data_IF_427179904410
#
_entry.id   IF_427179904410
#
_cell.length_a   1.000
_cell.length_b   1.000
_cell.length_c   1.000
_cell.angle_alpha   90.00
_cell.angle_beta   90.00
_cell.angle_gamma   90.00
#
_symmetry.space_group_name_H-M   'P 1'
#
loop_
_entity.id
_entity.type
_entity.pdbx_description
1 polymer ?
#
# COMPACT_ATOMS: atom_id res chain seq x y z
N UNK A 1 -18.63 70.59 -68.16
CA UNK A 1 -18.01 68.81 -67.97
C UNK A 1 -17.31 68.10 -67.54
N UNK A 2 -18.20 67.20 -66.86
CA UNK A 2 -17.20 65.61 -66.13
C UNK A 2 -16.27 65.73 -65.45
N UNK A 3 -16.12 65.08 -64.24
CA UNK A 3 -16.55 63.57 -64.10
C UNK A 3 -16.38 63.49 -62.34
N UNK A 4 -17.47 62.64 -62.44
CA UNK A 4 -17.68 61.72 -61.20
C UNK A 4 -16.43 61.24 -60.59
N UNK A 5 -15.45 60.42 -59.67
CA UNK A 5 -15.32 59.35 -59.06
C UNK A 5 -15.64 59.22 -58.21
N UNK A 6 -16.07 58.32 -57.27
CA UNK A 6 -16.60 57.43 -56.00
C UNK A 6 -15.57 56.91 -55.31
N UNK A 7 -15.01 57.39 -54.33
CA UNK A 7 -14.44 56.18 -53.28
C UNK A 7 -14.85 55.72 -52.08
N UNK A 8 -15.78 54.54 -52.55
CA UNK A 8 -16.54 53.75 -51.33
C UNK A 8 -14.96 53.07 -50.06
N UNK A 9 -14.94 53.96 -48.89
CA UNK A 9 -14.34 53.35 -48.14
C UNK A 9 -14.88 52.08 -46.93
N UNK A 10 -14.69 51.00 -47.48
CA UNK A 10 -14.80 49.30 -46.58
C UNK A 10 -13.93 50.09 -45.63
N UNK A 11 -14.81 49.73 -44.30
CA UNK A 11 -13.76 49.79 -42.99
C UNK A 11 -13.91 48.73 -42.51
N UNK A 12 -12.83 47.53 -42.72
CA UNK A 12 -13.10 46.12 -42.45
C UNK A 12 -12.84 46.29 -40.95
N UNK A 13 -13.94 45.89 -40.35
CA UNK A 13 -13.35 46.09 -38.70
C UNK A 13 -12.90 44.62 -38.40
N UNK A 14 -11.75 44.60 -37.91
CA UNK A 14 -10.74 43.65 -37.52
C UNK A 14 -11.46 43.10 -36.10
N UNK A 15 -12.41 42.04 -35.75
CA UNK A 15 -12.48 41.69 -34.52
C UNK A 15 -11.38 41.33 -33.81
N UNK A 16 -10.55 42.03 -32.97
CA UNK A 16 -9.41 41.49 -32.23
C UNK A 16 -10.13 40.36 -31.59
N UNK A 17 -10.24 38.89 -31.43
CA UNK A 17 -9.80 37.71 -30.28
C UNK A 17 -8.54 38.21 -29.74
N UNK A 18 -9.06 38.36 -28.43
CA UNK A 18 -8.22 38.25 -27.15
C UNK A 18 -8.24 36.82 -27.12
N UNK A 19 -7.44 36.35 -27.15
CA UNK A 19 -6.62 35.75 -26.01
C UNK A 19 -6.30 35.70 -25.11
N UNK A 20 -7.59 35.54 -24.16
CA UNK A 20 -7.05 35.58 -22.33
C UNK A 20 -5.74 34.80 -21.78
N UNK A 21 -4.88 34.96 -21.72
CA UNK A 21 -3.92 34.70 -21.45
C UNK A 21 -4.51 34.20 -19.78
N UNK A 22 -4.15 32.91 -19.25
CA UNK A 22 -4.33 32.69 -18.08
C UNK A 22 -3.47 33.42 -17.03
N UNK A 23 -4.05 33.96 -16.28
CA UNK A 23 -3.71 34.85 -15.44
C UNK A 23 -2.45 34.43 -14.05
N UNK A 24 -1.70 34.01 -14.43
CA UNK A 24 -0.89 33.21 -13.38
C UNK A 24 -0.39 34.37 -12.71
N UNK A 25 -0.56 35.16 -12.04
CA UNK A 25 -0.48 36.03 -10.25
C UNK A 25 0.60 35.24 -9.75
N UNK A 26 1.62 35.48 -9.34
CA UNK A 26 2.29 34.77 -8.13
C UNK A 26 1.84 34.53 -6.76
N UNK A 27 2.17 33.33 -6.47
CA UNK A 27 1.68 33.28 -5.19
C UNK A 27 2.69 33.89 -4.05
N UNK A 28 1.96 35.12 -3.20
CA UNK A 28 3.27 35.67 -2.50
C UNK A 28 3.47 35.82 -1.48
N UNK A 29 2.01 35.17 -0.36
CA UNK A 29 2.20 35.15 0.79
C UNK A 29 1.81 33.64 1.33
N UNK A 30 1.97 33.14 3.00
CA UNK A 30 2.12 31.91 3.11
C UNK A 30 0.68 31.47 2.94
N UNK A 31 -0.28 32.18 3.08
CA UNK A 31 -1.60 31.69 3.32
C UNK A 31 -1.75 31.30 1.74
N UNK A 32 -1.50 32.18 0.84
CA UNK A 32 -1.94 31.80 -0.39
C UNK A 32 -1.25 30.56 -0.97
N UNK A 33 -0.06 30.42 -0.81
CA UNK A 33 0.47 29.06 -1.13
C UNK A 33 -0.12 27.85 -0.46
N UNK A 34 -0.35 28.09 0.56
CA UNK A 34 -1.02 26.80 1.41
C UNK A 34 -2.48 26.76 1.16
N UNK A 35 -3.03 27.78 1.10
CA UNK A 35 -4.63 27.22 0.18
C UNK A 35 -4.19 26.68 -0.97
N UNK A 36 -3.49 26.98 -1.88
CA UNK A 36 -3.26 26.48 -3.57
C UNK A 36 -2.69 25.00 -2.71
N UNK A 37 -1.84 24.96 -1.83
CA UNK A 37 -1.28 23.56 -1.61
C UNK A 37 -2.84 22.41 -1.51
N UNK A 38 -3.20 22.57 -0.28
CA UNK A 38 -4.34 22.40 -0.71
C UNK A 38 -5.19 21.70 -1.28
N UNK A 39 -5.58 22.83 -2.31
CA UNK A 39 -6.78 22.18 -3.74
C UNK A 39 -5.64 21.51 -4.45
N UNK A 40 -4.46 21.56 -4.42
CA UNK A 40 -3.53 20.44 -5.52
C UNK A 40 -3.84 19.29 -4.59
N UNK A 41 -3.60 18.97 -3.32
CA UNK A 41 -3.86 17.58 -2.54
C UNK A 41 -4.76 17.46 -2.93
N UNK A 42 -6.12 18.28 -2.32
CA UNK A 42 -7.55 17.56 -2.83
C UNK A 42 -7.81 16.56 -4.23
N UNK A 43 -7.58 17.52 -5.40
CA UNK A 43 -7.20 16.93 -6.35
C UNK A 43 -6.71 15.78 -6.62
N UNK A 44 -5.45 15.89 -6.16
CA UNK A 44 -4.51 14.11 -6.13
C UNK A 44 -5.48 13.13 -5.43
N UNK A 45 -5.60 13.39 -3.93
CA UNK A 45 -6.48 12.51 -3.94
C UNK A 45 -7.90 12.28 -4.43
N UNK A 46 -8.61 13.23 -5.23
CA UNK A 46 -9.79 12.45 -6.55
C UNK A 46 -9.30 11.58 -7.13
N UNK A 47 -8.16 12.08 -7.40
CA UNK A 47 -7.33 10.75 -8.72
C UNK A 47 -7.35 9.70 -8.08
N UNK A 48 -6.60 9.50 -7.16
CA UNK A 48 -5.77 8.43 -6.55
C UNK A 48 -7.10 7.37 -6.00
N UNK A 49 -8.21 8.13 -5.55
CA UNK A 49 -9.39 7.41 -5.32
C UNK A 49 -10.43 7.11 -6.57
N UNK A 50 -9.74 7.19 -7.85
CA UNK A 50 -10.83 7.34 -9.21
C UNK A 50 -11.86 8.14 -8.86
N UNK A 51 -11.96 9.32 -8.23
CA UNK A 51 -12.96 10.41 -8.28
C UNK A 51 -12.81 11.18 -9.11
N UNK A 52 -14.59 11.11 -9.93
CA UNK A 52 -14.71 12.38 -10.84
C UNK A 52 -15.44 12.76 -10.60
N UNK A 53 -14.91 14.00 -9.60
CA UNK A 53 -15.50 14.88 -9.51
C UNK A 53 -15.49 16.44 -10.06
N UNK A 54 -17.00 16.94 -10.36
CA UNK A 54 -17.06 18.38 -10.63
C UNK A 54 -16.63 19.44 -9.90
N UNK A 55 -15.31 19.62 -10.46
CA UNK A 55 -14.35 20.90 -9.71
C UNK A 55 -15.39 21.78 -9.88
N UNK A 56 -16.31 22.55 -10.84
CA UNK A 56 -16.37 23.51 -10.45
C UNK A 56 -17.66 23.68 -9.47
N UNK A 57 -18.40 22.40 -9.23
CA UNK A 57 -19.51 22.00 -8.02
C UNK A 57 -19.14 22.40 -6.79
N UNK A 58 -17.89 21.93 -6.74
CA UNK A 58 -16.80 21.49 -5.66
C UNK A 58 -16.19 22.64 -5.33
N UNK A 59 -15.62 23.22 -5.91
CA UNK A 59 -15.43 25.19 -5.98
C UNK A 59 -16.45 26.16 -5.29
N UNK A 60 -17.59 26.04 -5.64
CA UNK A 60 -18.85 26.91 -5.30
C UNK A 60 -19.61 25.96 -4.25
N UNK A 61 -19.47 24.84 -3.71
CA UNK A 61 -19.85 25.01 -2.72
C UNK A 61 -19.11 24.87 -1.40
N UNK A 62 -17.55 25.05 -1.55
CA UNK A 62 -17.03 25.68 -0.56
C UNK A 62 -16.75 27.11 -0.71
N UNK A 63 -16.96 27.69 -1.58
CA UNK A 63 -17.33 29.24 -1.64
C UNK A 63 -18.71 29.34 -0.89
N UNK A 64 -19.77 29.12 -1.39
CA UNK A 64 -21.04 29.44 -0.58
C UNK A 64 -21.00 29.09 0.89
N UNK A 65 -20.50 28.06 1.87
CA UNK A 65 -20.01 27.36 2.84
C UNK A 65 -19.16 29.11 3.79
N UNK A 66 -17.99 28.87 2.81
CA UNK A 66 -17.37 30.02 3.65
C UNK A 66 -18.07 31.37 4.20
N UNK A 67 -18.84 31.80 2.63
CA UNK A 67 -19.70 32.91 3.07
C UNK A 67 -20.60 32.30 3.53
N UNK A 68 -21.30 31.75 4.17
CA UNK A 68 -22.50 31.76 5.20
C UNK A 68 -23.53 31.62 4.25
N UNK A 69 -23.27 31.31 2.49
CA UNK A 69 -24.56 31.54 1.75
C UNK A 69 -25.64 30.05 2.08
N UNK A 70 -27.21 30.60 1.52
CA UNK A 70 -27.51 29.67 1.22
C UNK A 70 -26.70 28.82 0.46
N UNK A 71 -27.06 27.29 0.57
CA UNK A 71 -26.35 26.49 0.13
C UNK A 71 -27.40 25.53 -0.89
N UNK A 72 -26.93 24.86 -1.75
CA UNK A 72 -27.82 24.12 -2.73
C UNK A 72 -28.69 23.42 -2.12
N UNK A 73 -27.60 22.38 -1.76
CA UNK A 73 -28.96 21.30 -0.64
C UNK A 73 -28.64 21.61 0.54
N UNK A 74 -30.00 21.13 1.00
CA UNK A 74 -30.24 21.15 2.79
C UNK A 74 -29.42 20.28 3.18
N UNK A 75 -28.84 20.14 4.61
CA UNK A 75 -28.02 19.60 5.76
C UNK A 75 -28.70 18.05 5.35
N UNK A 76 -29.88 17.81 5.35
CA UNK A 76 -30.32 16.00 5.27
C UNK A 76 -29.66 15.55 3.66
N UNK A 77 -29.90 16.54 2.95
CA UNK A 77 -29.49 15.85 1.22
C UNK A 77 -28.20 15.71 1.37
N UNK A 78 -27.20 17.00 1.73
CA UNK A 78 -25.52 17.29 1.58
C UNK A 78 -25.26 15.17 2.70
N UNK A 79 -26.22 15.21 3.85
CA UNK A 79 -25.93 14.03 4.95
C UNK A 79 -26.07 12.93 3.60
N UNK A 80 -27.16 12.67 3.21
CA UNK A 80 -27.20 11.90 2.04
C UNK A 80 -26.90 11.26 1.49
N UNK A 81 -26.55 12.28 0.63
CA UNK A 81 -25.60 12.15 -0.38
C UNK A 81 -23.89 11.68 -0.09
N UNK A 82 -23.66 12.28 0.30
CA UNK A 82 -21.92 12.41 1.16
C UNK A 82 -22.03 10.23 1.69
N UNK A 83 -22.91 9.95 2.71
CA UNK A 83 -23.38 8.77 3.25
C UNK A 83 -24.03 7.29 1.52
N UNK A 84 -24.14 7.99 0.80
CA UNK A 84 -24.66 6.98 -0.51
C UNK A 84 -23.47 6.76 -1.22
N UNK A 85 -22.09 7.73 -0.95
CA UNK A 85 -20.79 8.24 -2.13
C UNK A 85 -20.07 6.89 -1.08
N UNK A 86 -20.17 7.25 -0.05
CA UNK A 86 -19.21 6.38 0.99
C UNK A 86 -19.58 5.43 0.79
N UNK A 87 -21.18 4.63 0.96
CA UNK A 87 -21.03 3.48 0.40
C UNK A 87 -21.12 2.63 -0.83
N UNK A 88 -20.97 3.22 -1.72
CA UNK A 88 -20.17 3.25 -3.23
C UNK A 88 -19.26 2.93 -3.09
N UNK A 89 -18.14 4.00 -2.46
CA UNK A 89 -17.00 3.41 -2.55
C UNK A 89 -16.60 2.60 -1.63
N UNK A 90 -17.38 1.87 -1.05
CA UNK A 90 -17.11 0.54 0.33
C UNK A 90 -17.45 -0.92 -0.79
N UNK A 91 -18.35 -0.44 -1.42
CA UNK A 91 -18.74 -1.84 -2.11
C UNK A 91 -17.40 -1.74 -3.02
N UNK A 92 -17.07 -0.58 -4.13
CA UNK A 92 -16.18 -0.66 -5.00
C UNK A 92 -14.95 -1.26 -4.23
N UNK A 93 -14.23 -1.10 -2.95
CA UNK A 93 -13.22 -1.72 -2.58
C UNK A 93 -13.87 -3.01 -1.96
N UNK A 94 -14.59 -3.06 -1.87
CA UNK A 94 -14.99 -4.83 -1.40
C UNK A 94 -15.04 -5.56 -2.75
N UNK A 95 -15.59 -4.74 -3.94
CA UNK A 95 -15.04 -5.65 -5.21
C UNK A 95 -13.55 -5.86 -5.72
N UNK A 96 -13.00 -5.06 -5.38
CA UNK A 96 -11.90 -4.86 -5.71
C UNK A 96 -10.77 -6.09 -5.10
N UNK A 97 -11.16 -6.25 -3.47
CA UNK A 97 -10.58 -6.67 -2.47
C UNK A 97 -11.25 -8.55 -3.11
N UNK A 98 -12.12 -8.40 -3.03
CA UNK A 98 -12.37 -9.69 -3.67
C UNK A 98 -12.22 -10.10 -5.21
N UNK A 99 -11.79 -9.75 -6.16
CA UNK A 99 -11.15 -9.69 -7.61
C UNK A 99 -9.56 -9.91 -7.31
N UNK A 100 -8.80 -8.93 -6.31
CA UNK A 100 -7.20 -8.90 -6.11
C UNK A 100 -6.98 -10.89 -4.95
N UNK A 101 -8.61 -11.07 -4.07
CA UNK A 101 -8.10 -12.51 -3.04
C UNK A 101 -8.30 -13.47 -4.37
N UNK A 102 -9.23 -13.42 -5.41
CA UNK A 102 -9.29 -14.56 -6.85
C UNK A 102 -8.05 -14.69 -7.40
N UNK A 103 -7.42 -13.53 -7.37
CA UNK A 103 -5.98 -13.30 -8.15
C UNK A 103 -5.03 -13.76 -7.60
N UNK A 104 -4.79 -13.53 -6.18
CA UNK A 104 -3.88 -13.96 -5.79
C UNK A 104 -3.82 -15.31 -5.16
N UNK A 105 -4.96 -16.10 -4.57
CA UNK A 105 -5.48 -17.30 -4.70
C UNK A 105 -5.01 -18.12 -6.08
N UNK A 106 -5.13 -17.77 -7.25
CA UNK A 106 -4.50 -18.37 -8.64
C UNK A 106 -2.84 -17.80 -8.56
N UNK A 107 -2.50 -17.14 -8.04
CA UNK A 107 -1.15 -16.80 -8.87
C UNK A 107 -0.01 -16.94 -8.00
N UNK A 108 -0.47 -17.17 -6.51
CA UNK A 108 0.38 -17.79 -5.16
C UNK A 108 0.03 -19.86 -5.69
N UNK A 109 -0.86 -19.94 -5.85
CA UNK A 109 -1.17 -21.21 -6.30
C UNK A 109 -0.33 -22.02 -7.61
N UNK A 110 -0.65 -21.19 -8.71
CA UNK A 110 0.30 -21.30 -9.92
C UNK A 110 1.93 -21.37 -9.59
N UNK A 111 2.38 -20.39 -8.64
CA UNK A 111 4.04 -19.76 -8.25
C UNK A 111 4.13 -21.49 -7.59
N UNK A 112 3.56 -21.97 -6.80
CA UNK A 112 4.31 -22.69 -5.78
C UNK A 112 4.12 -24.06 -6.30
N UNK A 113 3.05 -24.02 -7.69
CA UNK A 113 3.02 -25.79 -8.34
C UNK A 113 4.35 -25.89 -9.04
N UNK A 114 5.06 -24.33 -10.03
CA UNK A 114 6.25 -24.13 -10.57
C UNK A 114 7.04 -24.55 -10.00
N UNK A 115 7.40 -23.86 -8.25
CA UNK A 115 8.00 -23.63 -7.81
C UNK A 115 8.83 -24.74 -7.23
N UNK A 116 7.68 -25.61 -6.56
CA UNK A 116 8.14 -26.98 -6.26
C UNK A 116 9.12 -28.11 -6.89
N UNK A 117 9.12 -27.73 -8.53
CA UNK A 117 9.95 -28.40 -9.73
C UNK A 117 11.13 -27.86 -9.77
N UNK A 118 11.69 -26.57 -8.64
CA UNK A 118 13.00 -25.99 -9.33
C UNK A 118 14.44 -26.21 -8.38
N UNK A 119 15.16 -26.09 -8.71
CA UNK A 119 16.26 -26.70 -8.25
C UNK A 119 16.64 -26.36 -6.91
N UNK A 120 16.54 -27.09 -5.49
CA UNK A 120 17.11 -26.96 -3.90
C UNK A 120 15.90 -26.64 -3.59
N UNK A 121 14.32 -26.65 -4.56
CA UNK A 121 13.36 -26.10 -3.45
C UNK A 121 13.07 -27.90 -2.62
N UNK A 122 12.69 -27.61 -1.28
CA UNK A 122 11.97 -28.39 -0.70
C UNK A 122 10.57 -27.90 -0.17
N UNK A 123 9.40 -28.90 -0.69
CA UNK A 123 8.16 -28.96 -0.21
C UNK A 123 7.54 -29.41 1.10
N UNK A 124 7.16 -28.99 2.23
CA UNK A 124 6.60 -29.70 3.34
C UNK A 124 5.14 -29.90 3.72
N UNK A 125 4.79 -30.90 4.44
CA UNK A 125 3.34 -31.57 4.35
C UNK A 125 2.22 -30.18 4.59
N UNK A 126 3.18 -29.14 5.08
CA UNK A 126 1.98 -27.96 5.13
C UNK A 126 1.52 -27.33 3.82
N UNK A 127 2.53 -27.74 2.73
CA UNK A 127 2.57 -27.13 1.83
C UNK A 127 3.59 -25.58 1.85
N UNK A 128 4.46 -25.45 2.45
CA UNK A 128 5.78 -24.47 2.64
C UNK A 128 6.79 -25.24 2.21
N UNK A 129 7.17 -24.23 1.40
CA UNK A 129 8.64 -24.36 0.26
C UNK A 129 9.69 -23.68 1.12
N UNK A 130 10.63 -24.37 1.01
CA UNK A 130 12.17 -23.34 1.09
C UNK A 130 13.22 -23.73 0.12
N UNK A 131 14.03 -22.79 0.47
CA UNK A 131 15.71 -23.43 -0.51
C UNK A 131 16.38 -22.80 0.24
N UNK A 132 17.27 -23.80 0.71
CA UNK A 132 18.65 -23.38 1.24
C UNK A 132 19.58 -22.76 0.39
N UNK A 133 19.47 -21.37 0.72
CA UNK A 133 21.08 -20.71 0.42
C UNK A 133 22.10 -20.57 0.49
N UNK A 134 22.18 -20.30 1.86
CA UNK A 134 23.60 -20.96 2.60
C UNK A 134 22.93 -21.54 4.14
N UNK A 135 23.88 -23.08 4.06
CA UNK A 135 23.79 -23.75 5.34
C UNK A 135 24.39 -23.55 6.39
N UNK A 136 23.84 -23.69 7.74
CA UNK A 136 24.44 -23.27 8.79
C UNK A 136 24.74 -24.40 9.45
N UNK A 137 25.56 -24.52 10.66
CA UNK A 137 25.41 -25.86 11.40
C UNK A 137 25.33 -25.63 13.09
N UNK A 138 25.06 -24.86 13.23
CA UNK A 138 24.77 -24.35 14.84
C UNK A 138 23.04 -24.69 14.93
N UNK A 139 23.07 -24.47 16.23
CA UNK A 139 21.31 -25.25 16.96
C UNK A 139 20.10 -24.66 16.17
N UNK A 140 19.20 -25.73 15.88
CA UNK A 140 18.00 -25.46 15.45
C UNK A 140 17.41 -24.79 16.80
N UNK A 141 16.51 -23.50 16.37
CA UNK A 141 15.61 -23.35 17.77
C UNK A 141 14.60 -24.31 18.13
N UNK A 142 14.06 -24.63 19.36
CA UNK A 142 12.88 -25.02 19.40
C UNK A 142 11.41 -24.16 20.02
N UNK A 143 10.49 -24.45 19.95
CA UNK A 143 9.21 -23.87 20.26
C UNK A 143 9.23 -22.54 21.25
N UNK A 144 10.14 -22.58 22.21
CA UNK A 144 9.98 -21.12 23.17
C UNK A 144 10.95 -20.77 23.17
N UNK A 145 12.14 -20.74 21.68
CA UNK A 145 13.54 -20.03 21.63
C UNK A 145 13.44 -18.75 21.39
N UNK A 146 13.95 -17.70 21.82
CA UNK A 146 14.75 -16.73 20.49
C UNK A 146 15.35 -16.64 20.10
N UNK A 147 14.94 -16.13 18.87
CA UNK A 147 15.68 -16.41 17.24
C UNK A 147 16.30 -14.71 16.81
N UNK A 148 18.04 -14.91 16.74
CA UNK A 148 18.01 -13.28 15.87
C UNK A 148 17.88 -13.27 14.64
N UNK A 149 17.62 -12.61 13.99
CA UNK A 149 17.51 -12.54 12.49
C UNK A 149 17.76 -11.42 11.82
N UNK A 150 17.83 -11.24 10.47
CA UNK A 150 17.91 -10.54 9.25
C UNK A 150 16.57 -11.32 8.60
N UNK A 151 15.95 -10.83 8.00
CA UNK A 151 15.07 -10.46 7.32
C UNK A 151 14.40 -9.69 5.85
N UNK A 152 13.88 -10.49 4.70
CA UNK A 152 13.15 -9.55 3.82
C UNK A 152 11.71 -10.38 3.16
N UNK A 153 10.98 -9.68 3.55
CA UNK A 153 9.63 -9.99 3.17
C UNK A 153 8.87 -9.89 1.16
N UNK A 154 8.64 -10.08 0.83
CA UNK A 154 7.96 -9.40 -0.92
C UNK A 154 7.25 -10.15 -1.24
N UNK A 155 5.95 -9.65 -1.95
CA UNK A 155 4.87 -10.09 -2.74
C UNK A 155 5.81 -10.93 -4.01
N UNK A 156 4.63 -11.74 -4.11
CA UNK A 156 5.78 -12.53 -6.02
C UNK A 156 5.80 -11.28 -7.09
N UNK A 157 5.41 -10.11 -6.88
CA UNK A 157 5.26 -9.32 -8.02
C UNK A 157 6.50 -8.35 -7.41
N UNK A 158 7.54 -8.69 -6.26
CA UNK A 158 8.56 -8.19 -5.98
C UNK A 158 8.08 -6.98 -4.82
N UNK A 159 6.89 -7.13 -4.70
CA UNK A 159 6.56 -5.61 -3.81
C UNK A 159 7.09 -6.10 -2.73
N UNK A 160 8.29 -5.09 -1.71
CA UNK A 160 9.03 -5.19 -0.66
C UNK A 160 7.93 -4.65 0.02
N UNK A 161 7.66 -5.38 1.35
CA UNK A 161 6.88 -4.93 2.52
C UNK A 161 7.32 -5.23 3.98
N UNK A 162 8.23 -5.94 3.53
CA UNK A 162 8.63 -5.71 5.46
C UNK A 162 10.76 -6.11 5.51
N UNK A 163 11.63 -5.20 5.85
CA UNK A 163 12.56 -5.72 6.06
C UNK A 163 13.65 -5.31 7.04
N UNK A 164 14.48 -5.81 7.86
CA UNK A 164 15.29 -6.41 9.03
C UNK A 164 16.49 -4.83 8.84
N UNK A 165 16.35 -4.66 7.41
CA UNK A 165 18.18 -3.97 7.16
C UNK A 165 17.52 -2.70 7.49
N UNK A 166 16.23 -1.84 7.14
CA UNK A 166 15.61 -0.61 7.36
C UNK A 166 15.95 -0.25 8.76
N UNK A 167 15.95 -1.29 9.60
CA UNK A 167 15.85 -0.61 11.36
C UNK A 167 17.31 -0.26 11.66
N UNK A 168 18.65 -0.96 10.83
CA UNK A 168 19.80 -0.92 11.08
C UNK A 168 20.39 -1.96 11.65
N UNK A 169 19.85 -2.74 12.61
CA UNK A 169 20.23 -4.00 13.27
C UNK A 169 19.21 -4.94 13.54
N UNK A 170 19.93 -6.56 13.82
CA UNK A 170 19.11 -7.73 14.06
C UNK A 170 17.75 -7.65 14.41
N UNK A 171 16.71 -8.08 14.05
CA UNK A 171 15.82 -8.16 15.09
C UNK A 171 15.59 -9.64 15.47
N UNK A 172 15.15 -9.57 16.81
CA UNK A 172 14.98 -10.68 17.85
C UNK A 172 13.18 -11.24 17.74
N UNK A 173 12.81 -12.29 17.71
CA UNK A 173 11.77 -12.97 18.05
C UNK A 173 11.40 -14.27 18.40
N UNK A 174 10.43 -13.88 18.82
CA UNK A 174 10.19 -15.89 19.86
C UNK A 174 9.53 -16.46 18.69
N UNK A 175 9.52 -17.73 18.85
CA UNK A 175 9.04 -18.75 17.82
C UNK A 175 7.66 -18.89 18.16
N UNK A 176 7.31 -19.02 19.61
CA UNK A 176 6.03 -19.39 19.84
C UNK A 176 5.12 -17.87 19.50
N UNK A 177 6.06 -16.81 19.60
CA UNK A 177 5.11 -15.51 19.54
C UNK A 177 5.18 -15.15 18.32
N UNK A 178 4.19 -14.09 17.80
CA UNK A 178 4.03 -12.95 16.41
C UNK A 178 4.54 -12.92 15.59
N UNK A 179 4.57 -14.36 14.95
CA UNK A 179 4.94 -14.87 13.62
C UNK A 179 4.31 -15.74 12.94
N UNK A 180 3.80 -15.26 11.99
CA UNK A 180 2.98 -16.60 11.09
C UNK A 180 3.45 -17.60 11.33
N UNK A 181 2.84 -18.73 10.59
CA UNK A 181 2.78 -19.93 10.39
C UNK A 181 3.93 -20.74 9.73
N UNK A 182 4.07 -20.07 8.61
CA UNK A 182 4.85 -20.34 8.01
C UNK A 182 6.41 -20.61 8.54
N UNK A 183 6.90 -19.40 8.86
CA UNK A 183 8.18 -18.93 9.89
C UNK A 183 8.24 -19.70 10.92
N UNK A 184 6.91 -20.37 11.61
CA UNK A 184 7.52 -21.02 13.02
C UNK A 184 8.14 -22.24 12.48
N UNK A 185 6.83 -22.72 11.45
CA UNK A 185 7.90 -24.11 10.61
C UNK A 185 8.87 -23.89 10.34
N UNK A 186 9.53 -23.15 9.31
CA UNK A 186 10.33 -22.44 8.70
C UNK A 186 11.96 -22.87 10.05
N UNK A 187 11.91 -21.93 10.68
CA UNK A 187 12.93 -21.37 11.65
C UNK A 187 13.26 -22.92 12.55
N UNK A 188 12.13 -23.31 13.21
CA UNK A 188 12.89 -25.44 13.90
C UNK A 188 13.48 -26.34 12.88
N UNK A 189 13.07 -26.21 11.13
CA UNK A 189 14.43 -26.37 10.64
C UNK A 189 15.80 -26.09 10.17
N UNK A 190 15.68 -24.50 10.69
CA UNK A 190 16.98 -24.06 10.13
C UNK A 190 18.23 -24.10 11.04
N UNK A 191 18.91 -24.44 11.04
CA UNK A 191 20.27 -24.36 11.69
C UNK A 191 20.42 -22.79 12.29
N UNK A 192 21.00 -21.99 13.12
CA UNK A 192 21.61 -21.28 13.59
C UNK A 192 22.90 -20.52 12.12
N UNK A 193 23.10 -19.87 11.47
CA UNK A 193 23.78 -19.36 10.80
C UNK A 193 23.66 -19.91 9.26
N UNK A 194 22.68 -20.28 9.01
CA UNK A 194 21.76 -20.17 7.79
C UNK A 194 21.12 -19.20 7.11
N UNK A 195 21.43 -19.20 6.02
CA UNK A 195 19.81 -18.44 4.97
C UNK A 195 19.01 -19.38 4.26
N UNK A 196 17.69 -19.00 4.31
CA UNK A 196 16.74 -19.29 3.48
C UNK A 196 16.07 -18.42 2.39
N UNK A 197 15.57 -18.93 1.74
CA UNK A 197 14.65 -18.65 0.73
C UNK A 197 13.09 -19.28 1.16
N UNK A 198 12.11 -18.59 2.11
CA UNK A 198 11.30 -19.28 2.17
C UNK A 198 9.73 -18.85 1.49
N UNK A 199 8.82 -19.60 0.58
CA UNK A 199 7.62 -19.48 0.29
C UNK A 199 6.69 -20.12 0.87
N UNK A 200 6.08 -18.87 0.90
CA UNK A 200 5.14 -19.00 1.96
C UNK A 200 3.23 -19.27 1.74
N UNK A 201 2.57 -20.32 1.53
CA UNK A 201 1.07 -20.42 0.90
C UNK A 201 0.21 -19.15 2.00
N UNK A 202 -0.54 -18.71 1.13
CA UNK A 202 -1.56 -17.39 2.55
C UNK A 202 -1.75 -17.75 3.73
N UNK A 203 -2.67 -19.19 3.38
CA UNK A 203 -3.09 -20.07 4.97
C UNK A 203 -1.80 -20.59 5.95
N UNK A 204 -0.54 -20.03 5.70
CA UNK A 204 0.46 -20.17 6.44
C UNK A 204 0.79 -18.31 6.93
N UNK A 205 0.70 -17.28 5.96
CA UNK A 205 0.96 -16.37 6.18
C UNK A 205 -0.32 -15.74 6.94
N UNK A 206 -1.19 -14.77 6.14
CA UNK A 206 -1.62 -13.51 6.42
C UNK A 206 -3.54 -14.04 5.83
N UNK A 207 -3.35 -15.15 5.14
CA UNK A 207 -5.07 -16.01 4.85
C UNK A 207 -5.50 -14.53 3.67
N UNK A 208 -6.87 -14.79 4.32
CA UNK A 208 -7.68 -14.18 3.51
C UNK A 208 -7.92 -12.92 4.13
N UNK A 209 -7.48 -12.25 4.56
CA UNK A 209 -7.61 -10.88 5.36
C UNK A 209 -6.37 -9.90 4.90
N UNK A 210 -5.37 -10.71 4.64
CA UNK A 210 -4.36 -10.43 4.35
C UNK A 210 -3.47 -9.13 5.62
N UNK A 211 -2.85 -8.48 5.46
CA UNK A 211 -1.99 -7.13 6.26
C UNK A 211 -1.73 -5.84 5.84
N UNK A 212 -1.78 -4.80 6.63
CA UNK A 212 -1.18 -3.70 6.50
C UNK A 212 -1.95 -3.32 5.29
N UNK A 213 -1.40 -1.82 4.35
CA UNK A 213 -1.29 -1.24 3.14
C UNK A 213 -1.27 -2.45 2.12
N UNK A 214 -0.08 -2.88 1.92
CA UNK A 214 0.40 -3.89 1.22
C UNK A 214 0.28 -5.42 0.91
N UNK A 215 0.15 -5.73 1.85
CA UNK A 215 -0.47 -7.51 2.01
C UNK A 215 -1.40 -7.58 1.87
N UNK A 216 -2.71 -8.20 0.17
CA UNK A 216 -3.26 -8.24 0.14
C UNK A 216 -3.78 -9.63 0.33
N UNK A 217 -5.65 -9.86 0.09
CA UNK A 217 -5.89 -11.16 0.84
C UNK A 217 -5.39 -12.02 -0.35
N UNK A 218 -5.13 -13.90 0.77
CA UNK A 218 -4.76 -14.55 -0.10
C UNK A 218 -3.28 -14.09 -0.62
N UNK A 219 -2.36 -13.30 -0.63
CA UNK A 219 -1.07 -13.26 -0.93
C UNK A 219 -0.33 -14.64 -0.09
N UNK A 220 0.24 -14.98 -1.41
CA UNK A 220 1.69 -15.86 -1.39
C UNK A 220 2.97 -15.26 -1.18
N UNK A 221 3.61 -15.31 -0.08
CA UNK A 221 4.76 -14.25 0.48
C UNK A 221 6.07 -14.78 0.28
N UNK A 222 6.89 -14.24 0.17
CA UNK A 222 8.24 -14.95 -0.29
C UNK A 222 9.81 -14.19 0.69
N UNK A 223 9.87 -14.85 1.73
CA UNK A 223 10.84 -14.48 3.11
C UNK A 223 12.14 -14.84 2.55
N UNK A 224 13.40 -14.52 2.63
CA UNK A 224 14.63 -14.50 2.57
C UNK A 224 14.80 -14.42 4.21
N UNK A 225 15.20 -15.32 4.77
CA UNK A 225 15.76 -14.94 6.43
C UNK A 225 17.31 -15.97 6.37
N UNK A 226 18.09 -14.80 7.02
CA UNK A 226 19.21 -15.13 7.85
C UNK A 226 19.13 -15.21 9.13
N UNK A 227 19.02 -16.96 9.76
CA UNK A 227 18.97 -16.73 10.99
C UNK A 227 20.35 -16.81 11.57
N UNK A 228 20.62 -16.01 12.53
CA UNK A 228 21.98 -15.64 13.21
C UNK A 228 22.41 -16.48 14.10
N UNK A 229 21.59 -16.24 15.29
CA UNK A 229 21.18 -16.94 16.66
C UNK A 229 20.14 -17.50 17.30
N UNK A 230 20.54 -18.21 18.03
CA UNK A 230 19.33 -19.15 18.69
C UNK A 230 19.22 -18.84 19.82
N UNK A 231 18.48 -17.86 20.91
CA UNK A 231 18.76 -17.46 22.62
C UNK A 231 17.75 -18.07 22.96
N UNK A 232 17.91 -19.27 23.50
CA UNK A 232 17.44 -20.40 24.82
C UNK A 232 16.36 -18.94 25.85
N UNK A 233 15.16 -19.07 26.00
CA UNK A 233 14.57 -18.13 26.81
C UNK A 233 15.90 -18.41 28.47
N UNK A 234 16.02 -17.71 28.60
CA UNK A 234 16.73 -17.76 29.76
C UNK A 234 15.65 -17.94 30.92
N UNK A 235 16.08 -19.16 31.65
CA UNK A 235 15.12 -19.34 32.71
C UNK A 235 14.61 -18.16 33.71
N UNK A 236 14.03 -17.28 33.83
CA UNK A 236 13.94 -16.20 34.63
C UNK A 236 14.26 -16.81 35.99
N UNK A 237 14.93 -16.63 36.45
CA UNK A 237 15.30 -17.44 38.14
C UNK A 237 14.20 -17.15 38.63
N UNK A 238 13.40 -17.89 39.58
CA UNK A 238 12.36 -17.26 40.03
C UNK A 238 12.65 -16.33 41.06
N UNK A 239 11.47 -15.49 41.46
CA UNK A 239 11.43 -14.26 42.41
C UNK A 239 12.29 -15.25 43.55
N UNK A 240 13.13 -14.46 44.19
CA UNK A 240 13.37 -15.19 45.51
C UNK A 240 12.22 -14.01 46.31
N UNK A 241 11.48 -15.14 46.96
CA UNK A 241 10.35 -14.62 47.85
C UNK A 241 11.07 -14.03 48.82
N UNK A 242 11.25 -12.45 49.10
CA UNK A 242 11.20 -11.43 50.18
C UNK A 242 10.99 -11.70 51.35
N UNK A 243 10.85 -12.70 52.11
CA UNK A 243 10.08 -12.43 53.43
C UNK A 243 10.20 -11.26 53.96
#
# INVERSE_FOLDING_TARGET
MRKLQLAVLTVITVAAIQVQAEDRQPLTTAKEKTSYAIGVDLVRDFKRQAIDADLNAVIRGMQEENAKKKLLMTEPEITKTLTNYQLELKSAQALLRLKTAEQNKRDGKSFLTANKSREGVVTLSSGLQYKVIKAGNGKKPGDTDGVTCRYRGTLLDGTEFDNSESLGYPVTFYVKDSIIAGWKEALKLMPAGSKWQIFVPSELAFGEKGAGREIGPNATIIYEIELLAVNPKAVHPAKKDRT
#
